data_IF_886551168669
#
_entry.id   IF_886551168669
#
_cell.length_a   1.000
_cell.length_b   1.000
_cell.length_c   1.000
_cell.angle_alpha   90.00
_cell.angle_beta   90.00
_cell.angle_gamma   90.00
#
_symmetry.space_group_name_H-M   'P 1'
#
loop_
_entity.id
_entity.type
_entity.pdbx_description
1 polymer ?
#
# COMPACT_ATOMS: atom_id res chain seq x y z
N UNK A 1 33.13 39.03 5.15
CA UNK A 1 32.57 37.17 6.02
C UNK A 1 31.57 37.01 4.58
N UNK A 2 32.21 36.45 3.45
CA UNK A 2 31.35 35.98 2.27
C UNK A 2 30.46 34.40 2.83
N UNK A 3 29.33 34.86 2.91
CA UNK A 3 28.11 34.06 3.69
C UNK A 3 27.98 33.13 2.04
N UNK A 4 29.02 32.13 1.99
CA UNK A 4 29.44 31.50 0.35
C UNK A 4 27.27 31.46 0.19
N UNK A 5 27.50 32.06 -1.10
CA UNK A 5 26.05 31.69 -1.61
C UNK A 5 25.89 30.36 -1.56
N UNK A 6 26.54 29.61 -2.06
CA UNK A 6 25.81 28.25 -2.47
C UNK A 6 25.50 27.15 -1.05
N UNK A 7 26.12 27.75 0.02
CA UNK A 7 25.44 27.58 1.54
C UNK A 7 23.82 27.83 1.81
N UNK A 8 23.52 28.69 1.80
CA UNK A 8 22.19 29.16 1.39
C UNK A 8 21.35 28.30 0.50
N UNK A 9 21.87 28.31 -0.92
CA UNK A 9 21.11 27.44 -1.81
C UNK A 9 20.98 25.91 -1.10
N UNK A 10 22.38 25.43 -0.55
CA UNK A 10 22.05 23.71 -0.15
C UNK A 10 21.17 23.97 0.69
N UNK A 11 20.91 24.55 1.82
CA UNK A 11 20.00 25.06 3.18
C UNK A 11 18.64 24.99 2.54
N UNK A 12 17.91 25.67 1.54
CA UNK A 12 16.54 25.66 0.78
C UNK A 12 16.50 24.75 0.08
N UNK A 13 17.93 23.84 -0.95
CA UNK A 13 17.06 22.41 -1.39
C UNK A 13 16.68 21.25 -0.59
N UNK A 14 17.63 21.11 0.67
CA UNK A 14 17.87 20.28 1.58
C UNK A 14 15.96 19.79 2.17
N UNK A 15 15.47 21.00 3.20
CA UNK A 15 13.97 20.61 3.11
C UNK A 15 13.13 20.17 2.33
N UNK A 16 13.46 20.67 0.97
CA UNK A 16 12.43 20.45 0.17
C UNK A 16 12.58 18.80 -0.33
N UNK A 17 13.55 18.08 -0.37
CA UNK A 17 13.80 16.67 -1.00
C UNK A 17 13.27 15.65 0.63
N UNK A 18 13.04 16.57 1.73
CA UNK A 18 11.74 15.71 3.00
C UNK A 18 10.27 15.75 2.60
N UNK A 19 9.85 16.80 1.65
CA UNK A 19 8.41 16.43 1.75
C UNK A 19 7.50 15.57 0.48
N UNK A 20 8.76 14.76 -0.05
CA UNK A 20 8.13 13.87 -1.27
C UNK A 20 8.16 12.64 -0.75
N UNK A 21 8.34 12.30 0.59
CA UNK A 21 8.37 10.52 0.79
C UNK A 21 7.46 9.85 0.48
N UNK A 22 7.31 9.18 -0.32
CA UNK A 22 5.94 7.96 -0.44
C UNK A 22 5.68 7.02 0.27
N UNK A 23 4.37 6.72 0.76
CA UNK A 23 3.89 5.79 1.48
C UNK A 23 4.28 4.58 1.30
N UNK A 24 4.71 4.08 2.18
CA UNK A 24 5.50 2.46 2.17
C UNK A 24 4.75 1.36 2.71
N UNK A 25 5.14 0.27 2.53
CA UNK A 25 5.25 -0.98 3.49
C UNK A 25 6.04 -1.52 4.62
N UNK A 26 5.89 -1.56 5.24
CA UNK A 26 7.05 -2.09 6.34
C UNK A 26 6.70 -3.17 6.56
N UNK A 27 5.50 -3.52 7.41
CA UNK A 27 4.76 -5.01 7.29
C UNK A 27 3.58 -5.41 7.29
N UNK A 28 3.39 -6.65 7.49
CA UNK A 28 2.21 -6.75 7.38
C UNK A 28 1.83 -7.45 8.65
N UNK A 29 0.02 -7.81 8.91
CA UNK A 29 0.15 -9.11 10.17
C UNK A 29 -1.15 -10.23 9.10
N UNK A 30 -1.11 -11.25 9.62
CA UNK A 30 -2.05 -12.24 9.13
C UNK A 30 -2.78 -13.14 10.07
N UNK A 31 -3.84 -12.99 10.17
CA UNK A 31 -4.54 -13.29 11.04
C UNK A 31 -5.48 -14.18 10.80
N UNK A 32 -6.24 -15.42 11.45
CA UNK A 32 -7.20 -15.75 10.76
C UNK A 32 -8.58 -15.54 9.83
N UNK A 33 -9.00 -14.15 10.26
CA UNK A 33 -9.86 -13.59 9.59
C UNK A 33 -9.73 -12.54 8.43
N UNK A 34 -7.98 -11.49 8.70
CA UNK A 34 -7.75 -10.98 7.73
C UNK A 34 -5.87 -11.05 7.11
N UNK A 35 -6.04 -10.21 6.26
CA UNK A 35 -4.42 -9.94 6.15
C UNK A 35 -4.73 -8.13 6.35
N UNK A 36 -4.01 -7.61 7.20
CA UNK A 36 -3.92 -6.28 7.03
C UNK A 36 -2.27 -5.46 7.44
N UNK A 37 -2.31 -5.07 5.82
CA UNK A 37 -1.35 -4.26 5.46
C UNK A 37 -1.06 -2.84 6.11
N UNK A 38 -0.17 -2.50 6.87
CA UNK A 38 0.02 -1.53 7.66
C UNK A 38 0.86 -0.29 6.40
N UNK A 39 0.08 0.58 6.61
CA UNK A 39 1.27 1.94 5.70
C UNK A 39 1.64 2.86 6.36
N UNK A 40 3.13 3.00 6.08
CA UNK A 40 3.77 4.44 6.70
C UNK A 40 4.30 5.28 5.87
N UNK A 41 4.37 6.42 6.69
CA UNK A 41 4.88 7.34 6.61
C UNK A 41 6.07 8.28 6.88
N UNK A 42 7.46 8.75 6.80
CA UNK A 42 8.11 9.70 7.14
C UNK A 42 7.78 8.30 9.03
N UNK A 43 8.55 7.23 8.88
CA UNK A 43 7.99 6.32 9.88
C UNK A 43 7.09 6.23 11.12
N UNK A 44 5.73 6.80 10.54
CA UNK A 44 4.76 7.10 11.34
C UNK A 44 3.72 6.23 10.89
N UNK A 45 2.80 5.36 10.98
CA UNK A 45 1.70 4.76 10.88
C UNK A 45 0.60 6.31 10.26
N UNK A 46 0.56 5.37 9.14
CA UNK A 46 -0.43 6.79 7.70
C UNK A 46 -2.14 5.95 6.72
N UNK A 47 -2.00 4.56 7.29
CA UNK A 47 -3.30 4.11 6.91
C UNK A 47 -2.94 2.41 7.08
N UNK A 48 -3.77 1.79 6.14
CA UNK A 48 -4.18 0.39 6.22
C UNK A 48 -4.56 -0.21 4.80
N UNK A 49 -4.53 -1.13 4.56
CA UNK A 49 -4.99 -2.36 3.53
C UNK A 49 -5.39 -3.67 4.15
N UNK A 50 -6.76 -3.31 4.00
CA UNK A 50 -7.09 -4.78 5.08
C UNK A 50 -7.61 -6.03 3.68
N UNK A 51 -7.52 -7.18 4.03
CA UNK A 51 -7.95 -7.95 3.06
C UNK A 51 -8.58 -9.45 3.71
N UNK A 52 -10.22 -9.35 3.77
CA UNK A 52 -11.15 -10.08 4.66
C UNK A 52 -11.24 -11.26 3.58
N UNK A 53 -10.67 -12.26 4.53
CA UNK A 53 -10.27 -13.57 3.94
C UNK A 53 -11.35 -14.22 3.85
N UNK A 54 -13.28 -14.72 4.29
CA UNK A 54 -14.11 -14.63 4.62
C UNK A 54 -15.12 -14.39 3.51
N UNK A 55 -15.15 -12.84 3.24
CA UNK A 55 -16.03 -12.33 2.49
C UNK A 55 -15.40 -11.79 1.33
N UNK A 56 -13.96 -12.19 1.02
CA UNK A 56 -12.84 -12.25 -0.08
C UNK A 56 -13.46 -10.44 -0.63
N UNK A 57 -13.26 -9.58 0.30
CA UNK A 57 -13.51 -7.94 0.28
C UNK A 57 -11.95 -7.60 1.18
N UNK A 58 -12.14 -6.18 -0.08
CA UNK A 58 -10.89 -5.19 0.53
C UNK A 58 -11.34 -4.18 0.72
N UNK A 59 -10.96 -3.65 1.54
CA UNK A 59 -10.31 -2.39 2.04
C UNK A 59 -9.38 -1.39 1.99
N UNK A 60 -9.61 -0.68 2.05
CA UNK A 60 -8.19 0.17 1.66
C UNK A 60 -8.68 1.48 2.79
N UNK A 61 -8.25 2.22 3.10
CA UNK A 61 -7.70 3.88 3.63
C UNK A 61 -6.32 4.28 4.47
N UNK A 62 -5.96 5.55 3.68
CA UNK A 62 -5.28 6.23 4.19
C UNK A 62 -4.71 7.51 3.95
N UNK A 63 -3.64 8.23 4.58
CA UNK A 63 -3.58 9.70 4.63
C UNK A 63 -1.86 10.44 5.01
N UNK A 64 -0.85 10.23 4.13
CA UNK A 64 0.32 9.78 4.43
C UNK A 64 0.86 11.37 3.35
N UNK A 65 0.56 12.30 3.94
CA UNK A 65 0.88 13.64 3.70
C UNK A 65 -0.19 14.21 2.93
N UNK A 66 0.36 15.59 1.98
CA UNK A 66 -0.59 16.55 1.47
C UNK A 66 -1.31 15.54 0.30
N UNK A 67 -0.38 15.21 -0.41
CA UNK A 67 -1.32 14.53 -1.62
C UNK A 67 -1.40 13.06 -1.76
N UNK A 68 -1.12 12.12 -0.88
CA UNK A 68 -1.40 10.85 -0.59
C UNK A 68 -2.69 9.97 0.01
N UNK A 69 -3.63 10.54 -0.22
CA UNK A 69 -4.80 9.81 0.48
C UNK A 69 -5.81 9.39 -0.77
N UNK A 70 -6.13 8.20 -0.20
CA UNK A 70 -7.27 7.42 -0.48
C UNK A 70 -7.87 6.30 0.36
N UNK A 71 -8.82 6.14 -0.44
CA UNK A 71 -10.32 5.27 0.40
C UNK A 71 -10.87 4.29 -0.29
N UNK A 72 -11.10 2.95 -0.70
CA UNK A 72 -11.92 2.29 -0.82
C UNK A 72 -12.29 0.86 -0.31
N UNK A 73 -13.57 0.18 -1.04
CA UNK A 73 -14.08 -0.86 -0.75
C UNK A 73 -14.48 -1.56 -1.63
N UNK A 74 -13.76 -2.78 -1.95
CA UNK A 74 -13.87 -3.86 -3.54
C UNK A 74 -13.95 -4.96 -3.43
N UNK A 75 -14.47 -6.06 -4.19
CA UNK A 75 -14.28 -7.19 -4.05
C UNK A 75 -12.61 -7.84 -4.38
N UNK A 76 -11.94 -8.72 -3.95
CA UNK A 76 -10.58 -9.02 -4.00
C UNK A 76 -10.80 -9.84 -6.22
N UNK A 77 -12.14 -10.56 -6.37
CA UNK A 77 -11.92 -10.77 -7.70
C UNK A 77 -11.91 -9.84 -9.03
N UNK A 78 -11.82 -8.64 -8.06
CA UNK A 78 -12.28 -7.00 -9.43
C UNK A 78 -11.07 -6.54 -9.31
N UNK A 79 -10.10 -7.32 -9.06
CA UNK A 79 -8.48 -6.38 -8.88
C UNK A 79 -7.47 -7.57 -8.95
N UNK A 80 -6.63 -6.91 -9.17
CA UNK A 80 -5.10 -7.59 -9.06
C UNK A 80 -4.06 -6.56 -8.83
N UNK A 81 -2.94 -7.84 -8.55
CA UNK A 81 -1.60 -6.84 -7.71
C UNK A 81 -0.26 -6.78 -8.44
N UNK A 82 0.42 -5.97 -8.79
CA UNK A 82 1.08 -6.24 -9.79
C UNK A 82 2.98 -5.27 -8.85
N UNK A 83 3.93 -5.75 -8.99
CA UNK A 83 5.23 -5.49 -8.93
C UNK A 83 5.53 -4.53 -9.38
N UNK A 84 5.47 -3.21 -9.36
CA UNK A 84 6.45 -2.38 -10.69
C UNK A 84 6.83 -1.39 -9.77
N UNK A 85 8.61 -1.34 -10.07
CA UNK A 85 9.05 -0.08 -9.54
C UNK A 85 9.22 -0.39 -8.16
N UNK A 86 9.62 -1.19 -7.38
CA UNK A 86 9.50 -1.12 -5.89
C UNK A 86 8.25 -1.23 -5.46
N UNK A 87 7.35 -1.12 -6.00
CA UNK A 87 5.93 -0.83 -5.60
C UNK A 87 4.99 -1.82 -5.38
N UNK A 88 4.11 -2.07 -5.11
CA UNK A 88 2.74 -2.88 -4.73
C UNK A 88 1.83 -1.80 -6.01
N UNK A 89 1.26 -2.06 -6.81
CA UNK A 89 0.18 -1.47 -7.13
C UNK A 89 -1.13 -2.34 -7.50
N UNK A 90 -2.16 -1.81 -6.75
CA UNK A 90 -3.65 -2.32 -7.24
C UNK A 90 -4.25 -1.83 -8.29
N UNK A 91 -4.37 -3.00 -9.69
CA UNK A 91 -5.58 -2.55 -10.49
C UNK A 91 -6.41 -3.23 -10.63
N UNK A 92 -7.37 -2.22 -11.44
CA UNK A 92 -8.91 -2.40 -11.02
C UNK A 92 -9.04 -3.45 -12.59
N UNK A 93 -9.93 -4.58 -12.67
CA UNK A 93 -9.74 -5.68 -13.58
C UNK A 93 -10.76 -5.11 -14.72
N UNK A 94 -11.73 -4.49 -14.28
CA UNK A 94 -12.74 -3.82 -15.19
C UNK A 94 -12.30 -2.60 -15.87
N UNK A 95 -11.20 -1.71 -15.58
CA UNK A 95 -11.31 -0.63 -16.76
C UNK A 95 -9.56 -0.77 -16.48
N UNK A 96 -8.30 -1.52 -15.74
CA UNK A 96 -7.33 -1.58 -16.05
C UNK A 96 -6.93 0.04 -15.52
N UNK A 97 -7.42 0.55 -14.82
CA UNK A 97 -7.39 1.90 -13.94
C UNK A 97 -6.00 1.69 -12.62
N UNK A 98 -5.44 2.37 -12.27
CA UNK A 98 -4.80 2.34 -10.91
C UNK A 98 -5.32 2.94 -10.08
N UNK A 99 -5.72 1.78 -9.24
CA UNK A 99 -6.35 2.25 -7.86
C UNK A 99 -5.24 2.42 -6.55
N UNK A 100 -4.33 2.22 -6.39
CA UNK A 100 -3.14 2.45 -5.71
C UNK A 100 -2.03 2.21 -5.83
N UNK A 101 -0.97 2.91 -5.65
CA UNK A 101 0.40 2.39 -5.59
C UNK A 101 1.60 2.92 -4.75
N UNK A 102 1.76 1.94 -3.74
CA UNK A 102 2.67 1.89 -2.45
C UNK A 102 4.07 1.37 -2.02
N UNK A 103 4.57 2.02 -1.77
CA UNK A 103 6.02 1.41 -2.27
C UNK A 103 6.53 0.17 -1.06
N UNK A 104 7.20 -0.91 -1.76
CA UNK A 104 6.92 -2.07 -0.63
C UNK A 104 8.15 -3.51 -1.61
N UNK A 105 8.67 -3.69 -0.30
CA UNK A 105 10.03 -4.24 -0.84
C UNK A 105 9.51 -5.74 -1.26
N UNK A 106 10.34 -6.46 -2.09
CA UNK A 106 9.86 -7.36 -2.84
C UNK A 106 9.82 -8.44 -2.19
N UNK A 107 10.39 -8.91 -1.33
CA UNK A 107 10.12 -9.72 -0.08
C UNK A 107 8.80 -10.16 0.36
N UNK A 108 8.36 -8.56 1.01
CA UNK A 108 7.10 -8.45 1.90
C UNK A 108 5.79 -8.52 0.26
N UNK A 109 6.47 -8.05 -0.63
CA UNK A 109 5.25 -8.56 -1.49
C UNK A 109 4.71 -9.59 -1.92
N UNK A 110 5.86 -10.50 -1.78
CA UNK A 110 5.89 -12.12 -2.49
C UNK A 110 5.22 -12.67 -1.56
N UNK A 111 5.13 -12.84 -0.12
CA UNK A 111 5.15 -13.20 0.90
C UNK A 111 3.77 -12.48 1.15
N UNK A 112 2.93 -11.48 0.74
CA UNK A 112 2.03 -10.69 0.74
C UNK A 112 0.74 -11.73 -0.55
N UNK A 113 1.10 -11.98 -1.28
CA UNK A 113 0.49 -12.35 -2.48
C UNK A 113 0.70 -13.91 -2.66
N UNK A 114 1.50 -14.79 -1.90
CA UNK A 114 1.48 -15.77 -1.17
C UNK A 114 0.05 -16.42 -0.85
N UNK A 115 0.13 -15.31 0.64
CA UNK A 115 -1.22 -15.22 1.29
C UNK A 115 -2.45 -15.36 0.78
N UNK A 116 -2.27 -14.19 -0.15
CA UNK A 116 -3.53 -13.78 -1.30
C UNK A 116 -4.06 -15.19 -1.53
N UNK A 117 -3.09 -16.25 -2.91
CA UNK A 117 -3.50 -16.95 -3.39
C UNK A 117 -4.01 -18.03 -2.84
N UNK A 118 -3.09 -18.38 -1.31
CA UNK A 118 -4.04 -19.32 -0.70
C UNK A 118 -5.32 -18.94 -0.03
N UNK A 119 -5.99 -17.94 -0.01
CA UNK A 119 -7.13 -17.48 -0.13
C UNK A 119 -7.99 -17.72 -1.00
N UNK A 120 -7.26 -17.74 -2.38
CA UNK A 120 -8.36 -17.80 -3.48
C UNK A 120 -8.37 -19.55 -3.40
N UNK A 121 -7.43 -20.31 -3.18
CA UNK A 121 -7.69 -21.86 -3.51
C UNK A 121 -8.57 -22.47 -2.15
N UNK A 122 -9.06 -21.86 -1.42
CA UNK A 122 -9.89 -22.27 0.09
C UNK A 122 -11.37 -22.28 -0.77
N UNK A 123 -11.68 -23.63 -1.02
CA UNK A 123 -13.23 -23.48 -0.94
C UNK A 123 -14.27 -22.39 -0.30
N UNK A 124 -14.70 -21.33 -1.37
CA UNK A 124 -15.64 -20.53 -0.94
C UNK A 124 -17.00 -21.79 -0.20
N UNK A 125 -17.13 -21.82 1.38
CA UNK A 125 -17.91 -22.11 2.31
C UNK A 125 -18.99 -21.61 2.01
N UNK A 126 -19.70 -22.59 1.47
CA UNK A 126 -21.39 -22.14 1.53
C UNK A 126 -22.04 -22.24 2.90
N UNK A 127 -22.58 -20.52 3.37
CA UNK A 127 -23.00 -20.85 3.92
C UNK A 127 -24.58 -21.27 3.61
N UNK A 128 -25.04 -22.50 4.23
CA UNK A 128 -25.83 -22.72 4.18
C UNK A 128 -26.77 -22.47 5.12
N UNK A 129 -28.32 -21.53 4.72
CA UNK A 129 -28.88 -20.79 5.49
C UNK A 129 -29.58 -22.27 6.32
#
# INVERSE_FOLDING_TARGET
>A
MFVNRYFLIILLIFPMFLMCAKPYIESYNNDEKEIKIVLFHKSKECGFINIYKERRTLTFQFSCGWSNFGKGHTKLSDVYFDYINNSLVMISKENHKRILKIKCDKQIFDEIMDEIDNIKSLPSSKHED
#
